data_IF_003551745524
#
_entry.id   IF_003551745524
#
_cell.length_a   1.000
_cell.length_b   1.000
_cell.length_c   1.000
_cell.angle_alpha   90.00
_cell.angle_beta   90.00
_cell.angle_gamma   90.00
#
_symmetry.space_group_name_H-M   'P 1'
#
loop_
_entity.id
_entity.type
_entity.pdbx_description
1 polymer ?
#
# COMPACT_ATOMS: atom_id res chain seq x y z
N UNK A 1 -11.39 9.48 22.66
CA UNK A 1 -11.09 9.05 21.92
C UNK A 1 -9.79 10.07 20.73
N UNK A 2 -10.13 11.24 20.66
CA UNK A 2 -9.38 12.56 19.84
C UNK A 2 -7.84 12.50 20.41
N UNK A 3 -7.77 11.90 21.27
CA UNK A 3 -6.13 12.38 21.71
C UNK A 3 -5.46 11.05 21.72
N UNK A 4 -5.97 10.33 20.64
CA UNK A 4 -5.58 8.79 19.90
C UNK A 4 -5.12 8.70 19.03
N UNK A 5 -5.53 9.75 18.51
CA UNK A 5 -5.75 10.18 16.84
C UNK A 5 -4.37 11.36 16.63
N UNK A 6 -3.64 11.19 15.46
CA UNK A 6 -2.94 12.22 15.55
C UNK A 6 -3.28 12.57 13.55
N UNK A 7 -3.56 13.22 13.45
CA UNK A 7 -3.73 13.82 11.87
C UNK A 7 -2.15 14.58 11.54
N UNK A 8 -1.74 13.77 10.57
CA UNK A 8 -0.67 14.07 9.29
C UNK A 8 -1.14 14.71 7.90
N UNK A 9 -0.57 15.52 7.60
CA UNK A 9 -0.20 15.52 5.68
C UNK A 9 0.86 14.74 5.42
N UNK A 10 0.58 13.59 4.60
CA UNK A 10 1.28 12.54 4.52
C UNK A 10 1.40 12.55 3.02
N UNK A 11 2.43 12.54 1.86
CA UNK A 11 2.24 11.74 0.46
C UNK A 11 3.40 10.46 0.77
N UNK A 12 1.99 9.73 0.53
CA UNK A 12 2.68 8.09 0.68
C UNK A 12 3.63 7.98 -0.44
N UNK A 13 4.07 8.50 -1.23
CA UNK A 13 4.71 8.52 -2.77
C UNK A 13 6.15 9.31 -2.08
N UNK A 14 6.28 10.19 -1.83
CA UNK A 14 7.25 11.43 -0.87
C UNK A 14 7.94 11.05 0.18
N UNK A 15 7.35 11.10 0.95
CA UNK A 15 7.36 10.82 2.51
C UNK A 15 7.81 9.88 2.62
N UNK A 16 8.87 9.50 4.31
CA UNK A 16 9.44 7.97 4.11
C UNK A 16 8.00 7.49 5.32
N UNK A 17 7.80 6.33 5.09
CA UNK A 17 6.71 5.53 5.51
C UNK A 17 7.28 5.30 7.08
N UNK A 18 5.56 5.94 7.89
CA UNK A 18 5.85 5.56 9.52
C UNK A 18 6.15 3.80 9.66
N UNK A 19 7.36 3.52 10.15
CA UNK A 19 7.72 2.30 10.66
C UNK A 19 6.83 1.35 11.64
N UNK A 20 7.03 0.36 11.64
CA UNK A 20 6.45 -0.49 13.02
C UNK A 20 5.54 -0.38 13.30
N UNK A 21 4.48 -0.83 12.21
CA UNK A 21 2.82 -0.48 12.43
C UNK A 21 2.66 -1.69 12.78
N UNK A 22 1.24 -1.90 13.02
CA UNK A 22 0.46 -3.39 13.71
C UNK A 22 -0.85 -3.62 12.57
N UNK A 23 -1.02 -2.18 12.12
CA UNK A 23 -2.01 -2.60 10.69
C UNK A 23 -1.97 -0.94 10.14
N UNK A 24 -1.91 -1.00 8.80
CA UNK A 24 -2.14 -0.63 7.72
C UNK A 24 -3.51 -0.42 6.78
N UNK A 25 -4.70 0.21 6.82
CA UNK A 25 -5.92 0.50 6.36
C UNK A 25 -5.75 0.95 5.39
N UNK A 26 -5.25 0.38 4.04
CA UNK A 26 -5.63 1.62 2.76
C UNK A 26 -6.89 0.79 1.48
N UNK A 27 -7.83 2.11 2.11
CA UNK A 27 -9.02 1.62 1.39
C UNK A 27 -9.92 2.67 0.53
N UNK A 28 -10.40 2.24 -0.51
CA UNK A 28 -10.45 2.84 -1.79
C UNK A 28 -9.93 3.96 -2.60
N UNK A 29 -8.21 3.93 -2.23
CA UNK A 29 -6.61 4.60 -2.61
C UNK A 29 -6.64 3.65 -3.92
N UNK A 30 -6.37 2.51 -3.46
CA UNK A 30 -6.12 1.43 -4.99
C UNK A 30 -6.42 1.49 -5.92
N UNK A 31 -7.69 1.69 -6.11
CA UNK A 31 -8.42 2.17 -7.56
C UNK A 31 -8.12 3.38 -8.54
N UNK A 32 -7.39 4.35 -8.16
CA UNK A 32 -6.97 5.61 -8.78
C UNK A 32 -5.88 5.54 -9.12
N UNK A 33 -5.01 3.96 -9.11
CA UNK A 33 -3.45 3.86 -9.32
C UNK A 33 -3.22 2.95 -10.29
N UNK A 34 -2.63 3.39 -11.17
CA UNK A 34 -1.90 2.35 -12.27
C UNK A 34 -1.00 0.77 -11.49
N UNK A 35 -1.27 -0.16 -11.99
CA UNK A 35 -0.44 -1.23 -11.16
C UNK A 35 0.83 -0.88 -10.92
N UNK A 36 2.28 -0.21 -11.89
CA UNK A 36 3.05 0.55 -11.13
C UNK A 36 2.89 0.80 -9.73
N UNK A 37 1.89 2.43 -9.87
CA UNK A 37 2.07 2.28 -8.42
C UNK A 37 1.34 1.74 -7.49
N UNK A 38 0.62 0.83 -7.46
CA UNK A 38 0.25 -0.43 -6.89
C UNK A 38 0.98 -1.06 -6.07
N UNK A 39 2.26 -1.40 -6.73
CA UNK A 39 3.06 -2.34 -6.35
C UNK A 39 4.26 -1.27 -5.75
N UNK A 40 4.08 -0.13 -6.19
CA UNK A 40 5.16 0.58 -5.53
C UNK A 40 4.44 0.65 -3.71
N UNK A 41 3.48 1.22 -3.62
CA UNK A 41 2.46 1.03 -2.86
C UNK A 41 2.64 -0.46 -1.29
N UNK A 42 2.72 -1.48 -2.02
CA UNK A 42 3.17 -2.77 -1.27
C UNK A 42 4.05 -2.80 -0.90
N UNK A 43 5.25 -2.34 -1.58
CA UNK A 43 6.94 -2.27 -1.19
C UNK A 43 6.75 -1.33 0.01
N UNK A 44 6.29 -0.20 -0.08
CA UNK A 44 5.95 0.99 0.71
C UNK A 44 5.17 0.06 2.48
N UNK A 45 4.17 -0.55 2.11
CA UNK A 45 3.00 -1.27 3.40
C UNK A 45 4.20 -2.36 4.00
N UNK A 46 5.53 -3.27 3.30
CA UNK A 46 6.33 -3.99 3.47
C UNK A 46 7.12 -3.54 4.51
N UNK A 47 7.47 -2.35 4.15
CA UNK A 47 8.23 -1.36 4.79
C UNK A 47 8.12 -1.13 6.31
N UNK A 48 6.56 -1.00 6.05
CA UNK A 48 5.77 0.19 7.22
C UNK A 48 5.35 -1.06 8.44
N UNK A 49 5.13 -2.10 7.78
CA UNK A 49 4.54 -3.32 8.96
C UNK A 49 5.58 -3.92 9.38
N UNK A 50 4.92 -4.45 11.01
CA UNK A 50 5.92 -5.40 11.73
C UNK A 50 5.36 -6.45 10.96
N UNK A 51 6.31 -8.00 11.15
CA UNK A 51 5.88 -9.09 10.82
C UNK A 51 4.45 -9.33 11.49
N UNK A 52 3.75 -10.49 10.77
CA UNK A 52 2.40 -10.34 11.43
C UNK A 52 1.38 -9.45 11.54
N UNK A 53 1.53 -8.29 11.11
CA UNK A 53 0.72 -7.32 11.20
C UNK A 53 -0.14 -7.20 10.12
N UNK A 54 -1.00 -6.60 10.02
CA UNK A 54 -2.36 -6.80 9.19
C UNK A 54 -2.66 -5.62 8.33
N UNK A 55 -2.72 -5.93 6.89
CA UNK A 55 -3.19 -4.99 6.23
C UNK A 55 -4.72 -4.86 5.66
N UNK A 56 -5.33 -4.16 5.61
CA UNK A 56 -6.90 -4.21 5.28
C UNK A 56 -6.93 -3.06 4.10
N UNK A 57 -7.44 -3.57 3.18
CA UNK A 57 -8.23 -3.39 1.63
C UNK A 57 -9.52 -2.82 1.40
N UNK A 58 -9.98 -2.03 0.52
CA UNK A 58 -11.30 -1.83 -0.06
C UNK A 58 -11.79 -3.23 -0.93
N UNK A 59 -12.81 -3.09 -1.03
CA UNK A 59 -13.81 -4.82 -1.65
C UNK A 59 -12.64 -4.64 -2.91
N UNK A 60 -13.06 -3.43 -3.76
CA UNK A 60 -12.75 -3.40 -5.27
C UNK A 60 -10.63 -3.57 -5.37
N UNK A 61 -10.10 -3.64 -3.81
CA UNK A 61 -8.57 -3.70 -4.49
C UNK A 61 -8.40 -4.46 -4.00
N UNK A 62 -6.95 -5.31 -4.57
CA UNK A 62 -6.70 -6.44 -4.40
C UNK A 62 -4.89 -6.28 -4.32
N UNK A 63 -4.12 -6.90 -3.68
CA UNK A 63 -3.07 -7.16 -3.52
C UNK A 63 -1.98 -7.58 -5.54
N UNK A 64 -1.25 -7.21 -5.55
CA UNK A 64 -0.89 -7.38 -7.17
C UNK A 64 1.10 -7.67 -6.93
N UNK A 65 1.26 -9.32 -7.34
CA UNK A 65 2.92 -9.68 -7.46
C UNK A 65 3.12 -9.62 -5.50
N UNK A 66 2.61 -9.39 -4.51
CA UNK A 66 3.20 -9.33 -3.29
C UNK A 66 2.14 -10.22 -2.57
N UNK A 67 1.86 -11.71 -3.30
CA UNK A 67 1.46 -12.47 -2.55
C UNK A 67 1.72 -13.61 -1.25
N UNK A 68 2.86 -13.45 -1.80
CA UNK A 68 3.97 -14.28 -1.06
C UNK A 68 4.46 -13.62 0.48
N UNK A 69 4.06 -11.91 0.61
CA UNK A 69 4.29 -10.87 1.36
C UNK A 69 3.12 -10.62 2.29
N UNK A 70 1.56 -10.19 1.54
CA UNK A 70 0.55 -10.31 1.73
C UNK A 70 -0.76 -11.26 1.91
N UNK A 71 -0.46 -12.35 2.49
CA UNK A 71 -1.13 -13.67 2.85
C UNK A 71 -2.69 -13.44 3.10
N UNK A 72 -3.61 -13.63 2.29
CA UNK A 72 -5.45 -13.39 2.29
C UNK A 72 -5.05 -14.79 3.92
N UNK A 73 -6.12 -13.39 4.54
CA UNK A 73 -6.43 -13.73 6.45
C UNK A 73 -8.22 -14.04 6.15
N UNK A 74 -8.46 -13.04 5.42
CA UNK A 74 -10.22 -12.73 5.25
C UNK A 74 -10.22 -12.48 4.00
N UNK A 75 -10.79 -13.34 2.85
CA UNK A 75 -10.83 -12.80 1.82
C UNK A 75 -12.38 -11.72 1.41
N UNK A 76 -13.39 -12.13 2.01
CA UNK A 76 -14.51 -11.42 1.81
C UNK A 76 -14.27 -10.05 2.64
N UNK A 77 -13.33 -9.47 3.59
CA UNK A 77 -13.38 -8.55 4.57
C UNK A 77 -11.65 -7.69 3.85
N UNK A 78 -11.39 -8.22 2.77
CA UNK A 78 -10.25 -8.24 2.42
C UNK A 78 -8.80 -7.84 3.50
N UNK A 79 -8.99 -8.26 4.47
CA UNK A 79 -7.62 -8.55 5.25
C UNK A 79 -6.67 -9.25 4.98
N UNK A 80 -5.27 -9.42 5.14
CA UNK A 80 -4.47 -9.59 5.10
C UNK A 80 -3.49 -9.80 5.71
N UNK A 81 -2.59 -10.73 5.90
CA UNK A 81 -1.59 -11.41 7.05
C UNK A 81 -0.19 -10.67 6.57
N UNK A 82 0.74 -10.00 7.19
CA UNK A 82 2.57 -9.47 6.73
C UNK A 82 3.33 -10.71 6.69
N UNK A 83 3.87 -10.92 6.30
CA UNK A 83 4.93 -11.78 5.93
C UNK A 83 6.03 -11.55 5.66
N UNK A 84 7.08 -11.08 6.79
CA UNK A 84 8.32 -10.15 6.03
C UNK A 84 9.30 -11.14 5.40
N UNK A 85 9.30 -12.29 5.66
CA UNK A 85 9.77 -13.13 5.23
C UNK A 85 9.67 -13.92 3.33
N UNK A 86 8.14 -12.83 3.43
CA UNK A 86 7.56 -13.22 1.94
C UNK A 86 8.77 -12.88 0.54
N UNK A 87 8.73 -13.53 -0.32
CA UNK A 87 9.53 -13.46 -1.88
C UNK A 87 8.27 -11.63 -2.57
N UNK A 88 9.26 -10.55 -2.10
CA UNK A 88 8.99 -9.82 -2.95
C UNK A 88 9.73 -9.77 -4.54
N UNK A 89 8.97 -8.96 -5.48
CA UNK A 89 9.29 -8.92 -6.64
C UNK A 89 10.72 -8.15 -7.24
N UNK A 90 11.44 -8.80 -8.29
CA UNK A 90 12.82 -8.69 -8.06
C UNK A 90 13.39 -7.51 -8.79
N UNK A 91 12.10 -6.83 -9.35
CA UNK A 91 12.43 -5.15 -9.83
C UNK A 91 11.60 -3.99 -9.78
N UNK A 92 12.40 -3.61 -7.94
CA UNK A 92 11.48 -1.96 -7.54
C UNK A 92 12.38 -1.82 -7.48
N UNK A 93 12.72 -0.73 -8.34
CA UNK A 93 13.59 0.80 -7.85
C UNK A 93 12.29 1.68 -6.91
N UNK A 94 12.45 1.13 -5.67
CA UNK A 94 11.53 2.14 -4.72
C UNK A 94 12.25 3.17 -5.04
N UNK A 95 11.23 4.52 -5.40
CA UNK A 95 11.50 5.95 -5.74
C UNK A 95 10.99 6.85 -5.22
N UNK A 96 11.22 6.96 -4.31
CA UNK A 96 10.24 8.42 -2.90
C UNK A 96 10.60 10.00 -4.18
N UNK A 97 10.49 9.84 -5.26
CA UNK A 97 10.51 11.09 -5.97
C UNK A 97 9.43 10.90 -7.26
N UNK A 98 8.96 12.02 -7.52
CA UNK A 98 7.74 12.49 -8.29
C UNK A 98 8.44 12.83 -9.37
N UNK A 99 9.64 13.41 -10.02
CA UNK A 99 10.27 13.25 -11.06
C UNK A 99 9.78 12.11 -12.60
N UNK A 100 8.99 11.48 -11.81
CA UNK A 100 8.02 10.72 -13.70
C UNK A 100 6.83 10.36 -13.09
N UNK A 101 6.08 10.32 -11.79
CA UNK A 101 4.95 9.77 -11.65
C UNK A 101 3.78 10.94 -11.49
N UNK A 102 3.91 12.09 -11.89
CA UNK A 102 2.68 13.10 -12.32
C UNK A 102 1.78 12.63 -13.35
N UNK A 103 2.47 11.93 -14.26
CA UNK A 103 0.92 11.46 -15.13
C UNK A 103 0.83 9.99 -14.89
N UNK A 104 1.36 9.06 -14.08
CA UNK A 104 0.58 8.08 -13.61
C UNK A 104 -0.35 8.24 -12.31
N UNK A 105 -0.56 9.47 -11.79
CA UNK A 105 -1.19 9.54 -10.76
C UNK A 105 -3.11 9.99 -11.52
N UNK A 106 -2.92 10.10 -12.47
CA UNK A 106 -4.41 10.33 -13.51
C UNK A 106 -4.90 9.16 -13.06
N UNK A 107 -6.24 9.42 -12.66
CA UNK A 107 -7.95 8.47 -13.09
C UNK A 107 -8.16 7.99 -14.34
N UNK A 108 -7.96 6.66 -13.96
CA UNK A 108 -8.20 5.88 -15.60
C UNK A 108 -9.80 6.43 -16.22
N UNK A 109 -10.66 7.07 -15.13
CA UNK A 109 -11.96 7.47 -15.27
C UNK A 109 -11.84 8.84 -15.93
N UNK A 110 -11.03 9.59 -15.92
CA UNK A 110 -11.57 11.21 -16.49
C UNK A 110 -11.03 10.88 -18.09
N UNK A 111 -11.68 10.18 -18.89
CA UNK A 111 -11.78 10.53 -20.57
C UNK A 111 -13.77 11.17 -20.78
N UNK A 112 -13.31 12.17 -20.57
CA UNK A 112 -14.97 13.45 -20.59
C UNK A 112 -15.02 13.63 -22.25
#
# INVERSE_FOLDING_TARGET
IRKMIVFAQHNVFQDPPFGRLDLVSCRNLLIYFQNILQRNLFAIFHMALNDGGYLFLGRSESVIDYDDVFRVLCPNEKIFVHNSAGRTPSHEHITYSLQGIESQLMPQHYKG
#
